data_IF_045282028237
#
_entry.id   IF_045282028237
#
_cell.length_a   1.000
_cell.length_b   1.000
_cell.length_c   1.000
_cell.angle_alpha   90.00
_cell.angle_beta   90.00
_cell.angle_gamma   90.00
#
_symmetry.space_group_name_H-M   'P 1'
#
loop_
_entity.id
_entity.type
_entity.pdbx_description
1 polymer ?
#
# COMPACT_ATOMS: atom_id res chain seq x y z
N UNK A 1 6.71 25.19 -28.27
CA UNK A 1 5.66 24.86 -27.71
C UNK A 1 6.23 24.31 -26.36
N UNK A 2 5.58 25.27 -25.46
CA UNK A 2 6.40 24.97 -24.13
C UNK A 2 5.52 24.33 -22.97
N UNK A 3 6.33 23.10 -23.03
CA UNK A 3 5.85 21.96 -22.15
C UNK A 3 5.34 22.57 -20.66
N UNK A 4 4.03 22.70 -20.55
CA UNK A 4 3.37 23.08 -19.12
C UNK A 4 3.75 22.02 -18.70
N UNK A 5 4.99 22.32 -17.47
CA UNK A 5 5.14 21.15 -16.29
C UNK A 5 3.95 20.46 -15.56
N UNK A 6 3.57 19.35 -15.66
CA UNK A 6 2.15 19.12 -14.17
C UNK A 6 2.29 19.61 -13.15
N UNK A 7 0.72 20.51 -12.83
CA UNK A 7 0.93 20.71 -11.77
C UNK A 7 0.65 19.79 -10.86
N UNK A 8 1.82 20.06 -9.58
CA UNK A 8 1.91 19.07 -8.22
C UNK A 8 1.07 19.54 -7.22
N UNK A 9 0.15 20.66 -7.59
CA UNK A 9 -0.67 21.07 -6.73
C UNK A 9 -1.89 20.08 -6.50
N UNK A 10 -2.31 19.75 -5.38
CA UNK A 10 -3.98 19.65 -5.44
C UNK A 10 -5.16 20.19 -5.60
N UNK A 11 -5.66 19.28 -6.10
CA UNK A 11 -7.00 19.99 -5.99
C UNK A 11 -8.20 18.92 -5.85
N UNK A 12 -9.71 19.89 -5.55
CA UNK A 12 -10.71 19.64 -4.74
C UNK A 12 -10.57 18.08 -5.15
N UNK A 13 -10.69 17.99 -6.93
CA UNK A 13 -11.05 16.66 -7.25
C UNK A 13 -10.17 15.67 -7.24
N UNK A 14 -8.60 16.32 -6.95
CA UNK A 14 -7.79 15.52 -6.42
C UNK A 14 -7.67 14.56 -5.13
N UNK A 15 -8.86 15.28 -4.19
CA UNK A 15 -8.54 14.95 -2.24
C UNK A 15 -10.31 14.21 -3.31
N UNK A 16 -10.97 14.35 -3.61
CA UNK A 16 -12.16 13.48 -3.50
C UNK A 16 -12.12 12.00 -4.11
N UNK A 17 -10.88 12.60 -5.40
CA UNK A 17 -10.94 11.00 -5.76
C UNK A 17 -10.04 10.19 -4.75
N UNK A 18 -9.13 10.67 -4.35
CA UNK A 18 -8.44 9.95 -3.23
C UNK A 18 -9.08 9.21 -1.92
N UNK A 19 -10.55 10.11 -1.89
CA UNK A 19 -11.33 9.51 -0.90
C UNK A 19 -11.94 7.96 -1.10
N UNK A 20 -12.12 8.65 -2.79
CA UNK A 20 -13.21 7.42 -3.00
C UNK A 20 -12.42 6.18 -3.65
N UNK A 21 -11.36 6.32 -3.79
CA UNK A 21 -9.94 5.03 -3.71
C UNK A 21 -9.45 4.55 -2.78
N UNK A 22 -9.29 5.38 -1.80
CA UNK A 22 -9.26 4.98 -0.32
C UNK A 22 -10.28 4.27 0.66
N UNK A 23 -11.44 4.81 0.14
CA UNK A 23 -13.00 3.78 0.80
C UNK A 23 -12.68 2.33 0.23
N UNK A 24 -12.60 2.51 -1.69
CA UNK A 24 -12.97 1.52 -2.37
C UNK A 24 -11.93 0.61 -1.86
N UNK A 25 -10.19 0.44 -2.06
CA UNK A 25 -9.20 -0.36 -1.15
C UNK A 25 -9.78 -0.78 0.18
N UNK A 26 -9.97 -0.29 0.64
CA UNK A 26 -10.13 -0.39 2.12
C UNK A 26 -11.34 -1.07 2.16
N UNK A 27 -12.50 -1.53 1.86
CA UNK A 27 -13.72 -2.13 1.02
C UNK A 27 -13.23 -3.84 0.54
N UNK A 28 -12.02 -3.53 -0.16
CA UNK A 28 -11.46 -4.78 -0.92
C UNK A 28 -10.77 -5.34 -0.02
N UNK A 29 -9.89 -4.36 1.18
CA UNK A 29 -9.03 -5.07 2.10
C UNK A 29 -10.07 -5.60 2.96
N UNK A 30 -11.11 -5.48 3.37
CA UNK A 30 -12.19 -6.00 4.29
C UNK A 30 -12.35 -7.76 3.86
N UNK A 31 -12.84 -7.37 2.29
CA UNK A 31 -12.90 -8.79 2.08
C UNK A 31 -11.58 -9.95 1.82
N UNK A 32 -10.88 -8.88 1.69
CA UNK A 32 -9.21 -10.09 1.28
C UNK A 32 -8.64 -10.01 2.67
N UNK A 33 -9.11 -9.52 3.79
CA UNK A 33 -8.89 -10.21 4.96
C UNK A 33 -9.68 -11.27 5.47
N UNK A 34 -10.64 -11.55 5.08
CA UNK A 34 -11.73 -12.84 5.29
C UNK A 34 -10.77 -14.48 4.14
N UNK A 35 -10.32 -13.65 3.08
CA UNK A 35 -10.38 -14.61 2.42
C UNK A 35 -8.82 -14.86 1.97
N UNK A 36 -8.52 -13.91 2.05
CA UNK A 36 -6.76 -13.81 1.81
C UNK A 36 -5.83 -14.38 2.92
N UNK A 37 -6.34 -14.71 4.21
CA UNK A 37 -5.44 -15.55 5.04
C UNK A 37 -5.77 -16.81 5.20
N UNK A 38 -6.66 -17.39 4.66
CA UNK A 38 -6.98 -19.14 4.14
C UNK A 38 -5.92 -19.11 3.01
N UNK A 39 -6.03 -18.15 2.18
CA UNK A 39 -4.95 -18.14 0.77
C UNK A 39 -3.32 -18.30 1.19
N UNK A 40 -2.89 -17.64 2.44
CA UNK A 40 -1.67 -17.32 3.03
C UNK A 40 -1.09 -18.43 3.27
N UNK A 41 -2.15 -19.29 4.56
CA UNK A 41 -1.88 -20.66 5.23
C UNK A 41 -1.73 -21.54 4.17
N UNK A 42 -2.73 -21.54 3.34
CA UNK A 42 -2.59 -23.03 1.90
C UNK A 42 -1.36 -22.71 1.15
N UNK A 43 -0.90 -21.08 1.05
CA UNK A 43 0.10 -21.59 0.00
C UNK A 43 1.38 -21.51 0.76
N UNK A 44 1.54 -21.52 2.04
CA UNK A 44 2.34 -21.38 2.97
C UNK A 44 3.12 -22.88 3.24
N UNK A 45 2.13 -23.72 2.41
CA UNK A 45 2.49 -25.44 2.87
C UNK A 45 3.00 -25.39 1.48
N UNK A 46 2.76 -25.22 0.35
CA UNK A 46 3.51 -25.16 -1.24
C UNK A 46 5.29 -24.93 -1.16
N UNK A 47 5.68 -23.29 -0.49
CA UNK A 47 6.67 -23.30 0.03
C UNK A 47 7.01 -22.03 0.87
N UNK A 48 7.97 -21.80 1.11
CA UNK A 48 8.39 -20.53 2.03
C UNK A 48 8.41 -19.25 1.09
N UNK A 49 7.69 -18.28 1.21
CA UNK A 49 7.59 -17.06 0.71
C UNK A 49 6.36 -17.14 -0.39
N UNK A 50 5.73 -18.14 -0.73
CA UNK A 50 4.72 -18.37 -1.61
C UNK A 50 3.45 -17.84 -0.66
N UNK A 51 3.41 -17.99 -0.12
CA UNK A 51 2.42 -16.56 0.91
C UNK A 51 2.59 -15.60 0.75
N UNK A 52 3.58 -14.87 0.18
CA UNK A 52 3.74 -13.23 -0.25
C UNK A 52 2.63 -12.88 -0.95
N UNK A 53 2.84 -13.97 -2.16
CA UNK A 53 1.50 -13.30 -2.93
C UNK A 53 0.26 -13.27 -2.90
N UNK A 54 0.04 -13.51 -1.62
CA UNK A 54 -1.25 -13.07 -1.10
C UNK A 54 -1.47 -11.80 -0.72
N UNK A 55 -0.06 -11.13 -0.29
CA UNK A 55 0.18 -9.87 0.25
C UNK A 55 -0.31 -8.71 -0.74
N UNK A 56 0.01 -9.20 -1.58
CA UNK A 56 -0.01 -8.20 -3.20
C UNK A 56 -1.01 -7.53 -2.94
N UNK A 57 -2.39 -7.43 -2.48
CA UNK A 57 -4.03 -7.12 -2.40
C UNK A 57 -3.66 -5.93 -1.20
N UNK A 58 -3.23 -6.22 -0.52
CA UNK A 58 -2.90 -4.85 -0.04
C UNK A 58 -1.95 -3.69 0.30
N UNK A 59 -1.31 -4.07 -0.94
CA UNK A 59 -0.64 -2.63 -1.60
C UNK A 59 -1.43 -2.16 -2.38
N UNK A 60 -2.51 -2.47 -2.56
CA UNK A 60 -3.02 -1.63 -4.26
C UNK A 60 -3.58 -0.28 -3.54
N UNK A 61 -4.08 -0.12 -2.39
CA UNK A 61 -4.39 1.41 -2.13
C UNK A 61 -3.04 2.38 -2.31
N UNK A 62 -2.06 2.39 -1.77
CA UNK A 62 -0.73 3.33 -2.08
C UNK A 62 -0.46 3.29 -3.82
N UNK A 63 -0.37 2.18 -4.06
CA UNK A 63 -0.02 1.87 -5.71
C UNK A 63 -1.01 2.38 -6.49
N UNK A 64 -2.70 2.22 -6.70
CA UNK A 64 -3.34 3.07 -7.44
C UNK A 64 -3.67 4.49 -6.74
N UNK A 65 -3.11 4.84 -5.90
CA UNK A 65 -3.21 6.20 -5.48
C UNK A 65 -2.69 6.91 -6.10
N UNK A 66 -0.93 6.70 -6.22
CA UNK A 66 0.35 7.40 -6.56
C UNK A 66 -0.02 7.33 -8.72
N UNK A 67 -0.64 6.53 -8.85
CA UNK A 67 -0.74 6.06 -10.28
C UNK A 67 -1.82 7.16 -11.18
N UNK A 68 -3.01 6.91 -10.16
CA UNK A 68 -4.39 7.59 -10.68
C UNK A 68 -4.42 9.53 -10.36
N UNK A 69 -3.68 9.85 -9.21
CA UNK A 69 -3.92 10.51 -8.70
C UNK A 69 -2.91 12.08 -9.16
N UNK A 70 -1.95 11.01 -9.29
CA UNK A 70 -0.18 11.74 -9.66
C UNK A 70 -0.06 12.88 -9.02
N UNK A 71 -0.10 13.09 -7.46
CA UNK A 71 0.45 14.19 -7.11
C UNK A 71 1.53 13.76 -5.90
N UNK A 72 2.16 14.30 -4.95
CA UNK A 72 3.29 14.44 -3.94
C UNK A 72 2.04 14.01 -2.97
N UNK A 73 2.33 12.69 -1.93
CA UNK A 73 1.41 12.25 -0.97
C UNK A 73 -0.13 11.30 -1.26
N UNK A 74 -0.39 10.93 -2.43
CA UNK A 74 -1.05 10.54 -2.74
C UNK A 74 -1.11 8.97 -2.87
N UNK A 75 -0.21 8.65 -3.01
CA UNK A 75 -0.16 7.07 -2.50
C UNK A 75 -0.16 6.84 -1.51
N UNK A 76 0.40 7.70 -0.14
CA UNK A 76 0.25 7.54 1.31
C UNK A 76 -0.78 7.55 1.76
N UNK A 77 -1.54 8.77 0.84
CA UNK A 77 -2.96 9.35 1.96
C UNK A 77 -3.75 8.13 1.43
N UNK A 78 -3.95 7.60 0.01
CA UNK A 78 -4.70 6.64 -0.08
C UNK A 78 -4.70 4.99 0.37
N UNK A 79 -3.51 4.63 0.93
CA UNK A 79 -3.12 3.61 1.38
C UNK A 79 -3.83 3.69 2.90
N UNK A 80 -3.14 4.98 3.62
CA UNK A 80 -3.39 5.53 5.22
C UNK A 80 -5.20 5.20 5.23
N UNK A 81 -5.47 5.61 4.19
CA UNK A 81 -7.07 5.80 4.17
C UNK A 81 -7.94 4.31 4.22
N UNK A 82 -7.42 3.31 3.18
CA UNK A 82 -7.62 2.40 2.86
C UNK A 82 -7.10 1.47 4.23
N UNK A 83 -6.37 1.86 4.78
CA UNK A 83 -5.79 0.95 6.48
C UNK A 83 -7.00 1.45 7.25
N UNK A 84 -7.00 2.78 7.54
CA UNK A 84 -8.31 3.04 8.28
C UNK A 84 -9.85 2.81 7.97
N UNK A 85 -10.30 2.42 6.95
CA UNK A 85 -11.62 2.41 6.24
C UNK A 85 -11.54 0.36 6.99
N UNK A 86 -10.43 -0.19 6.30
CA UNK A 86 -10.31 -1.75 6.92
C UNK A 86 -10.42 -1.97 8.44
N UNK A 87 -9.38 -0.75 9.08
CA UNK A 87 -9.56 -1.48 10.74
C UNK A 87 -10.68 -0.96 11.03
N UNK A 88 -11.48 0.30 11.20
CA UNK A 88 -13.22 0.78 10.97
C UNK A 88 -13.95 -0.65 10.70
N UNK A 89 -14.17 -1.16 10.01
CA UNK A 89 -14.87 -2.32 9.09
C UNK A 89 -14.28 -3.89 10.24
N UNK A 90 -13.41 -3.81 11.03
CA UNK A 90 -13.37 -5.22 11.95
C UNK A 90 -12.20 -5.76 11.10
N UNK A 91 -10.93 -5.35 11.50
CA UNK A 91 -9.83 -5.68 10.61
C UNK A 91 -9.27 -6.32 11.77
N UNK A 92 -8.92 -7.95 11.65
CA UNK A 92 -8.64 -8.70 12.43
C UNK A 92 -7.05 -8.18 13.41
N UNK A 93 -6.06 -7.39 12.48
CA UNK A 93 -4.88 -6.99 13.16
C UNK A 93 -5.20 -5.60 13.73
N UNK A 94 -6.34 -5.09 13.72
CA UNK A 94 -6.79 -3.79 14.44
C UNK A 94 -5.88 -2.42 14.65
N UNK A 95 -5.40 -2.08 15.43
CA UNK A 95 -4.27 -0.81 15.18
C UNK A 95 -3.26 -1.25 14.25
N UNK A 96 -2.99 -2.47 14.48
CA UNK A 96 -1.57 -3.01 13.83
C UNK A 96 -1.60 -2.48 11.79
N UNK A 97 -2.81 -2.86 11.67
CA UNK A 97 -3.50 -1.98 10.12
C UNK A 97 -3.45 -0.80 9.96
N UNK A 98 -3.51 0.29 10.79
CA UNK A 98 -2.41 1.69 10.36
C UNK A 98 -0.98 2.03 10.54
N UNK A 99 -0.22 0.66 11.26
CA UNK A 99 0.92 0.83 10.85
C UNK A 99 1.34 0.22 9.49
N UNK A 100 0.81 -1.31 8.76
CA UNK A 100 0.81 -1.63 7.54
C UNK A 100 0.70 -0.27 6.67
N UNK A 101 -0.39 0.22 6.83
CA UNK A 101 -1.17 1.37 5.78
C UNK A 101 0.19 2.39 5.94
N UNK A 102 0.69 2.80 6.69
CA UNK A 102 1.87 4.20 6.86
C UNK A 102 3.50 3.52 6.14
N UNK A 103 3.45 2.34 6.58
CA UNK A 103 4.96 1.55 6.06
C UNK A 103 4.99 1.50 4.21
N UNK A 104 3.57 0.84 4.18
CA UNK A 104 3.10 0.50 2.65
C UNK A 104 2.84 1.94 1.95
N UNK A 105 2.22 2.57 2.31
CA UNK A 105 1.69 3.95 2.01
C UNK A 105 3.45 4.99 1.85
N UNK A 106 3.83 4.85 2.47
CA UNK A 106 5.33 5.44 2.68
C UNK A 106 6.33 4.83 1.16
N UNK A 107 6.41 3.26 1.52
CA UNK A 107 7.16 3.17 0.19
C UNK A 107 6.38 3.18 -1.12
N UNK A 108 5.11 3.02 -1.45
CA UNK A 108 4.81 3.96 -2.71
C UNK A 108 5.34 4.92 -3.39
N UNK A 109 5.53 5.72 -1.99
CA UNK A 109 5.36 7.03 -2.30
C UNK A 109 6.80 7.74 -2.57
N UNK A 110 7.41 6.91 -2.02
CA UNK A 110 8.97 7.34 -2.08
C UNK A 110 9.49 6.86 -3.56
N UNK A 111 8.55 5.53 -4.43
CA UNK A 111 8.93 5.62 -5.47
C UNK A 111 8.74 6.68 -6.72
N UNK A 112 7.24 6.97 -6.49
CA UNK A 112 6.89 8.10 -6.78
C UNK A 112 7.43 8.99 -7.01
N UNK A 113 8.19 9.78 -6.22
CA UNK A 113 9.02 11.01 -5.12
C UNK A 113 10.50 10.48 -6.17
N UNK A 114 10.97 9.42 -6.73
CA UNK A 114 12.45 9.01 -7.11
C UNK A 114 12.31 9.46 -8.62
N UNK A 115 10.90 9.19 -9.02
CA UNK A 115 10.55 9.76 -10.66
C UNK A 115 9.93 11.11 -10.64
N UNK A 116 10.12 11.43 -9.56
CA UNK A 116 9.63 13.14 -9.42
C UNK A 116 8.28 13.66 -10.02
N UNK A 117 7.32 12.18 -9.63
CA UNK A 117 6.12 12.33 -10.31
C UNK A 117 5.86 12.71 -11.54
N UNK A 118 6.72 11.83 -12.46
CA UNK A 118 6.92 12.26 -13.69
C UNK A 118 6.57 11.41 -14.88
N UNK A 119 6.83 10.27 -14.53
CA UNK A 119 6.49 8.75 -14.63
C UNK A 119 5.50 7.97 -14.67
N UNK A 120 4.63 7.56 -15.09
CA UNK A 120 3.53 6.45 -14.81
C UNK A 120 3.28 5.68 -15.75
N UNK A 121 3.73 4.44 -15.24
CA UNK A 121 3.64 2.87 -16.09
C UNK A 121 3.78 2.16 -15.16
N UNK A 122 3.30 1.00 -15.86
CA UNK A 122 3.46 -0.49 -15.28
C UNK A 122 4.85 -0.94 -14.43
N UNK A 123 5.79 -0.45 -14.86
CA UNK A 123 7.13 -0.68 -14.40
C UNK A 123 7.04 0.21 -13.40
N UNK A 124 6.94 1.60 -12.67
CA UNK A 124 6.73 2.16 -11.72
C UNK A 124 5.68 1.96 -10.55
N UNK A 125 4.84 0.94 -11.36
CA UNK A 125 3.66 0.95 -10.25
C UNK A 125 4.03 -0.40 -9.61
N UNK A 126 4.73 -1.21 -10.66
CA UNK A 126 5.56 -2.46 -10.29
C UNK A 126 6.27 -2.68 -8.92
N UNK A 127 6.88 -1.43 -9.36
CA UNK A 127 8.26 -0.99 -7.82
C UNK A 127 7.41 -0.44 -7.02
N UNK A 128 6.42 0.25 -7.09
CA UNK A 128 5.85 1.22 -6.10
C UNK A 128 5.48 0.01 -5.09
N UNK A 129 4.59 -0.50 -5.28
CA UNK A 129 4.11 -1.98 -4.89
C UNK A 129 5.32 -3.10 -4.56
N UNK A 130 6.26 -3.27 -5.24
CA UNK A 130 7.51 -3.78 -4.29
C UNK A 130 8.44 -3.27 -3.81
N UNK A 131 8.32 -1.73 -3.46
CA UNK A 131 9.18 -0.99 -2.43
C UNK A 131 8.21 -1.11 -0.97
N UNK A 132 6.54 -0.91 -1.52
CA UNK A 132 5.43 -0.89 -0.05
C UNK A 132 6.00 -2.64 0.72
N UNK A 133 5.98 -3.76 -0.25
CA UNK A 133 6.01 -5.15 -0.13
C UNK A 133 7.30 -4.63 1.12
N UNK A 134 8.22 -4.15 0.63
CA UNK A 134 10.23 -4.23 1.54
C UNK A 134 9.89 -2.76 2.87
N UNK A 135 9.15 -2.29 2.66
CA UNK A 135 8.60 -1.47 4.30
C UNK A 135 7.82 -1.80 4.88
N UNK A 136 6.87 -2.92 4.66
CA UNK A 136 6.35 -3.54 5.43
C UNK A 136 7.08 -4.85 6.06
N UNK A 137 7.44 -5.52 5.23
CA UNK A 137 8.45 -6.80 5.68
C UNK A 137 9.18 -6.19 6.80
N UNK A 138 10.39 -4.94 6.94
CA UNK A 138 10.70 -4.01 7.81
C UNK A 138 10.07 -3.92 8.92
N UNK A 139 9.02 -2.82 8.94
CA UNK A 139 8.06 -2.59 9.97
C UNK A 139 7.69 -4.38 10.76
N UNK A 140 7.30 -5.23 9.98
CA UNK A 140 6.77 -6.52 10.55
C UNK A 140 7.99 -7.21 11.34
N UNK A 141 9.22 -6.90 10.92
CA UNK A 141 10.76 -7.41 11.74
C UNK A 141 10.55 -6.82 12.93
N UNK A 142 10.23 -5.39 13.18
CA UNK A 142 10.31 -4.77 14.47
C UNK A 142 9.04 -5.04 15.26
N UNK A 143 7.55 -5.12 14.90
CA UNK A 143 6.25 -5.37 15.58
C UNK A 143 6.40 -6.95 15.91
N UNK A 144 7.28 -7.86 15.05
CA UNK A 144 6.64 -9.27 15.56
C UNK A 144 8.19 -10.03 16.60
N UNK A 145 8.91 -9.15 16.76
CA UNK A 145 10.12 -9.26 17.82
C UNK A 145 11.21 -10.15 17.07
N UNK A 146 11.16 -10.43 15.91
CA UNK A 146 11.87 -11.07 15.10
C UNK A 146 13.34 -11.10 15.56
N UNK A 147 13.60 -9.49 15.27
CA UNK A 147 15.04 -9.04 16.22
C UNK A 147 15.35 -9.08 17.46
N UNK A 148 14.32 -9.37 17.96
CA UNK A 148 14.67 -9.62 19.81
C UNK A 148 14.64 -10.83 20.09
N UNK A 149 14.56 -12.25 19.28
CA UNK A 149 14.83 -13.29 19.46
C UNK A 149 15.57 -14.02 18.36
N UNK A 150 16.61 -13.06 18.21
CA UNK A 150 17.68 -13.62 17.04
C UNK A 150 17.54 -14.85 16.28
N UNK A 151 16.62 -14.32 15.44
CA UNK A 151 16.03 -15.37 14.42
C UNK A 151 16.21 -14.59 12.83
N UNK A 152 17.23 -14.41 12.70
CA UNK A 152 17.94 -14.22 11.54
C UNK A 152 18.93 -15.87 11.01
#
# INVERSE_FOLDING_TARGET
MASTAPSLRWRVIDIVTAAVLGVACGLIFVVWNQVGGAGYEFLKTIGPGVGGLVTGVWLLGGTLGGYVIRKPGAAFFVELMAATVSMALGSQWAVETIYSGLAQGLGAEVVFALVAYRRYNATIAGAAGAVSFVFEWVLELFLSGHLAKGVL
#
